data_IF_803508181240
#
_entry.id   IF_803508181240
#
_cell.length_a   1.000
_cell.length_b   1.000
_cell.length_c   1.000
_cell.angle_alpha   90.00
_cell.angle_beta   90.00
_cell.angle_gamma   90.00
#
_symmetry.space_group_name_H-M   'P 1'
#
loop_
_entity.id
_entity.type
_entity.pdbx_description
1 polymer ?
#
# COMPACT_ATOMS: atom_id res chain seq x y z
N UNK A 1 11.97 9.88 -4.03
CA UNK A 1 10.86 10.02 -3.24
C UNK A 1 10.29 9.13 -3.02
N UNK A 2 9.96 8.25 -3.31
CA UNK A 2 9.49 6.45 -3.58
C UNK A 2 10.81 5.77 -2.95
N UNK A 3 11.04 4.76 -1.91
CA UNK A 3 12.23 3.91 -2.20
C UNK A 3 11.56 2.61 -2.45
N UNK A 4 12.53 2.01 -3.14
CA UNK A 4 11.65 0.86 -3.72
C UNK A 4 12.72 -0.73 -3.32
N UNK A 5 12.23 -1.85 -2.75
CA UNK A 5 13.09 -3.20 -2.23
C UNK A 5 12.59 -3.88 -3.44
N UNK A 6 12.96 -4.66 -3.53
CA UNK A 6 12.92 -5.37 -4.73
C UNK A 6 13.02 -7.15 -3.56
N UNK A 7 12.09 -8.13 -4.00
CA UNK A 7 12.57 -9.00 -3.27
C UNK A 7 12.24 -8.82 -1.73
N UNK A 8 11.12 -8.02 -0.97
CA UNK A 8 11.21 -7.58 0.05
C UNK A 8 11.12 -8.56 1.04
N UNK A 9 10.18 -9.57 0.80
CA UNK A 9 10.16 -11.00 1.97
C UNK A 9 10.66 -12.16 1.27
N UNK A 10 10.60 -12.86 2.22
CA UNK A 10 11.21 -14.42 2.12
C UNK A 10 9.64 -15.58 1.47
N UNK A 11 10.66 -15.86 0.17
CA UNK A 11 9.32 -16.31 -0.59
C UNK A 11 8.33 -17.20 0.04
N UNK A 12 8.71 -17.69 1.38
CA UNK A 12 7.28 -18.78 2.09
C UNK A 12 6.24 -17.83 2.66
N UNK A 13 6.92 -16.76 2.96
CA UNK A 13 5.90 -15.35 3.71
C UNK A 13 5.14 -14.88 2.27
N UNK A 14 5.62 -14.87 1.30
CA UNK A 14 5.20 -14.50 -0.10
C UNK A 14 3.99 -15.18 -0.49
N UNK A 15 4.54 -16.61 -0.31
CA UNK A 15 3.21 -17.76 -0.65
C UNK A 15 2.22 -17.77 0.18
N UNK A 16 2.80 -17.64 1.54
CA UNK A 16 1.13 -17.90 2.22
C UNK A 16 0.15 -16.61 2.48
N UNK A 17 0.88 -15.71 2.07
CA UNK A 17 -0.07 -14.16 1.84
C UNK A 17 -1.13 -14.46 0.46
N UNK A 18 -0.24 -15.10 -0.44
CA UNK A 18 -0.78 -14.75 -1.53
C UNK A 18 -2.07 -16.62 -1.90
N UNK A 19 -1.80 -17.26 -0.75
CA UNK A 19 -2.96 -18.07 -0.95
C UNK A 19 -3.71 -17.75 0.26
N UNK A 20 -3.87 -17.13 1.14
CA UNK A 20 -4.99 -16.34 2.17
C UNK A 20 -5.36 -15.51 1.19
N UNK A 21 -4.93 -14.55 0.62
CA UNK A 21 -5.82 -13.77 -0.02
C UNK A 21 -6.69 -14.67 -1.48
N UNK A 22 -6.03 -15.34 -2.01
CA UNK A 22 -6.51 -16.34 -3.25
C UNK A 22 -7.86 -16.79 -2.48
N UNK A 23 -7.73 -17.32 -1.49
CA UNK A 23 -8.80 -18.01 -0.45
C UNK A 23 -10.13 -17.16 -0.34
N UNK A 24 -9.44 -15.98 -0.40
CA UNK A 24 -10.68 -14.79 0.00
C UNK A 24 -11.76 -15.01 -1.57
N UNK A 25 -11.44 -15.70 -2.56
CA UNK A 25 -12.32 -15.76 -4.13
C UNK A 25 -12.37 -14.09 -4.08
N UNK A 26 -13.62 -13.89 -5.19
CA UNK A 26 -13.88 -12.60 -5.85
C UNK A 26 -14.86 -11.98 -5.04
N UNK A 27 -15.18 -12.10 -3.77
CA UNK A 27 -15.99 -11.53 -2.90
C UNK A 27 -15.47 -9.83 -2.61
N UNK A 28 -16.41 -8.88 -2.77
CA UNK A 28 -15.76 -7.68 -2.37
C UNK A 28 -15.12 -6.77 -2.83
N UNK A 29 -14.55 -6.93 -4.29
CA UNK A 29 -13.31 -6.47 -4.61
C UNK A 29 -13.40 -5.26 -4.70
N UNK A 30 -14.38 -4.72 -5.33
CA UNK A 30 -14.40 -3.48 -5.06
C UNK A 30 -14.76 -2.11 -3.89
N UNK A 31 -15.29 -3.32 -2.96
CA UNK A 31 -14.96 -3.05 -1.44
C UNK A 31 -13.36 -2.97 -0.62
N UNK A 32 -12.35 -3.82 -1.47
CA UNK A 32 -11.26 -4.50 -0.90
C UNK A 32 -10.40 -3.00 -0.77
N UNK A 33 -10.70 -1.84 -1.39
CA UNK A 33 -9.75 -0.54 -0.82
C UNK A 33 -10.58 0.28 -0.02
N UNK A 34 -11.39 -0.16 0.51
CA UNK A 34 -12.35 1.06 1.27
C UNK A 34 -12.83 0.63 3.23
N UNK A 35 -12.35 -1.32 3.15
CA UNK A 35 -11.85 -1.75 4.48
C UNK A 35 -10.76 -1.78 4.32
N UNK A 36 -10.26 -0.67 5.93
CA UNK A 36 -9.20 -1.17 6.12
C UNK A 36 -9.43 -2.16 7.69
N UNK A 37 -7.72 -2.20 7.87
CA UNK A 37 -7.36 -2.51 9.79
C UNK A 37 -6.66 -2.44 10.00
N UNK A 38 -6.80 -1.95 11.26
CA UNK A 38 -5.33 -1.68 12.11
C UNK A 38 -4.60 -2.62 12.74
N UNK A 39 -3.48 -2.63 12.61
CA UNK A 39 -2.72 -3.45 13.43
C UNK A 39 -1.75 -3.10 14.10
N UNK A 40 -1.35 -2.71 15.39
CA UNK A 40 -0.27 -2.61 16.57
C UNK A 40 1.00 -2.86 16.27
N UNK A 41 1.63 -2.25 16.66
CA UNK A 41 2.94 -2.70 16.31
C UNK A 41 3.54 -3.72 17.06
N UNK A 42 3.31 -4.23 17.84
CA UNK A 42 3.03 -6.07 18.62
C UNK A 42 2.53 -6.53 19.04
N UNK A 43 1.25 -6.84 18.31
CA UNK A 43 0.39 -7.57 18.12
C UNK A 43 1.06 -8.39 17.31
N UNK A 44 0.67 -10.14 17.57
CA UNK A 44 0.46 -11.51 16.69
C UNK A 44 -0.48 -11.20 15.98
N UNK A 45 0.15 -12.00 14.55
CA UNK A 45 -0.35 -11.66 13.77
C UNK A 45 -1.69 -12.84 13.61
N UNK A 46 -3.40 -12.30 13.08
CA UNK A 46 -3.90 -12.95 13.19
C UNK A 46 -3.90 -14.10 11.94
N UNK A 47 -3.58 -13.79 11.05
CA UNK A 47 -3.51 -14.45 9.03
C UNK A 47 -1.75 -13.93 8.76
N UNK A 48 -1.90 -15.10 7.48
CA UNK A 48 -0.99 -14.86 7.03
C UNK A 48 -0.54 -13.29 6.38
N UNK A 49 -1.86 -12.42 5.75
CA UNK A 49 -1.27 -11.31 5.53
C UNK A 49 -0.60 -10.32 6.52
N UNK A 50 -1.21 -10.22 7.73
CA UNK A 50 -0.33 -9.51 8.79
C UNK A 50 1.11 -10.14 9.15
N UNK A 51 1.28 -11.23 9.22
CA UNK A 51 2.66 -12.23 8.86
C UNK A 51 3.65 -10.93 8.11
N UNK A 52 3.07 -10.79 6.47
CA UNK A 52 3.74 -10.16 5.54
C UNK A 52 3.61 -8.74 5.96
N UNK A 53 2.69 -7.92 6.74
CA UNK A 53 2.20 -6.58 6.99
C UNK A 53 4.00 -6.49 8.05
N UNK A 54 4.30 -7.35 9.49
CA UNK A 54 4.46 -7.31 10.03
C UNK A 54 6.33 -7.47 9.56
N UNK A 55 6.34 -8.36 8.35
CA UNK A 55 7.87 -8.50 7.90
C UNK A 55 8.46 -7.10 7.37
N UNK A 56 7.36 -6.28 6.60
CA UNK A 56 7.67 -5.40 5.93
C UNK A 56 7.74 -4.08 6.45
N UNK A 57 7.61 -4.01 7.87
CA UNK A 57 7.51 -3.13 8.68
C UNK A 57 8.64 -2.70 9.43
N UNK A 58 9.65 -3.33 9.51
CA UNK A 58 11.12 -3.21 10.04
C UNK A 58 11.80 -2.32 8.39
N UNK A 59 11.53 -2.90 7.72
CA UNK A 59 11.84 -2.65 5.93
C UNK A 59 11.50 -1.29 5.69
N UNK A 60 10.72 -1.05 5.94
CA UNK A 60 9.98 0.40 5.72
C UNK A 60 10.64 1.48 6.78
N UNK A 61 11.36 1.47 7.92
CA UNK A 61 12.28 2.11 8.89
C UNK A 61 10.63 2.65 9.79
N UNK A 62 9.72 2.08 9.64
CA UNK A 62 8.18 2.45 10.40
C UNK A 62 8.80 2.29 11.97
N UNK A 63 9.66 2.38 12.63
CA UNK A 63 10.20 1.90 14.19
C UNK A 63 9.78 3.10 15.09
N UNK A 64 9.23 3.79 14.64
CA UNK A 64 8.40 5.03 15.75
C UNK A 64 6.90 5.12 15.57
N UNK A 65 6.63 4.28 14.25
CA UNK A 65 4.70 4.05 14.25
C UNK A 65 4.19 3.15 15.63
N UNK A 66 3.01 3.81 15.66
CA UNK A 66 2.17 2.81 16.84
C UNK A 66 1.27 1.69 16.34
N UNK A 67 1.01 1.60 15.58
CA UNK A 67 0.18 0.67 14.40
C UNK A 67 0.74 0.75 13.14
N UNK A 68 0.04 -0.15 11.96
CA UNK A 68 0.27 0.18 10.71
C UNK A 68 -1.46 -0.33 10.20
N UNK A 69 -2.16 1.03 9.45
CA UNK A 69 -3.40 0.29 8.85
C UNK A 69 -3.01 -0.75 7.45
N UNK A 70 -3.41 -1.07 7.07
CA UNK A 70 -3.66 -1.84 6.25
C UNK A 70 -4.44 -2.62 5.51
N UNK A 71 -4.44 -2.47 4.04
CA UNK A 71 -6.32 -3.19 2.97
C UNK A 71 -5.56 -4.26 2.25
N UNK A 72 -6.34 -4.39 1.47
CA UNK A 72 -5.88 -5.41 0.34
C UNK A 72 -6.50 -4.59 -0.93
N UNK A 73 -5.94 -4.33 -1.57
CA UNK A 73 -6.09 -3.52 -3.06
C UNK A 73 -6.30 -4.90 -3.98
N UNK A 74 -7.14 -5.13 -5.06
CA UNK A 74 -7.34 -5.55 -5.93
C UNK A 74 -8.60 -5.11 -6.89
N UNK A 75 -8.01 -4.45 -7.91
CA UNK A 75 -8.50 -3.92 -9.26
C UNK A 75 -7.75 -4.64 -10.91
N UNK A 76 -8.89 -4.76 -11.57
CA UNK A 76 -8.57 -4.32 -12.98
C UNK A 76 -8.15 -3.11 -13.22
N UNK A 77 -6.62 -3.17 -14.02
CA UNK A 77 -6.14 -1.93 -14.09
C UNK A 77 -6.42 -1.21 -15.42
N UNK A 78 -7.77 -1.25 -15.47
CA UNK A 78 -8.53 -0.87 -16.79
C UNK A 78 -9.45 0.41 -16.27
N UNK A 79 -9.89 -0.48 -14.81
CA UNK A 79 -10.95 -0.29 -13.69
C UNK A 79 -10.27 0.39 -12.32
N UNK A 80 -9.84 1.44 -12.33
CA UNK A 80 -9.13 1.25 -10.84
C UNK A 80 -10.31 2.47 -10.21
N UNK A 81 -10.80 1.61 -8.82
CA UNK A 81 -11.33 2.44 -8.17
C UNK A 81 -10.89 3.58 -7.01
N UNK A 82 -9.68 4.24 -7.16
CA UNK A 82 -9.03 4.77 -6.35
C UNK A 82 -8.43 6.03 -7.09
N UNK A 83 -8.86 7.03 -7.45
CA UNK A 83 -8.12 8.48 -7.68
C UNK A 83 -7.01 9.08 -7.13
N UNK A 84 -6.06 9.69 -7.34
CA UNK A 84 -4.83 10.76 -6.56
C UNK A 84 -5.57 10.88 -5.42
N UNK A 85 -4.90 10.48 -4.49
CA UNK A 85 -5.19 11.37 -2.87
C UNK A 85 -3.74 11.30 -2.12
N UNK A 86 -4.30 11.78 -0.84
CA UNK A 86 -3.61 11.68 0.15
C UNK A 86 -3.87 10.51 1.50
N UNK A 87 -3.32 9.88 1.72
CA UNK A 87 -3.17 8.64 2.81
C UNK A 87 -3.87 9.53 4.10
N UNK A 88 -4.96 9.73 4.41
CA UNK A 88 -5.50 10.37 5.48
C UNK A 88 -6.78 9.84 6.57
N UNK A 89 -6.26 9.82 8.17
CA UNK A 89 -7.52 9.71 8.94
C UNK A 89 -8.78 9.93 8.88
N UNK A 90 -9.56 9.70 8.26
CA UNK A 90 -10.86 10.23 7.51
C UNK A 90 -11.88 9.90 9.21
N UNK A 91 -11.54 9.74 10.22
CA UNK A 91 -12.38 9.49 11.18
C UNK A 91 -12.12 10.63 12.10
N UNK A 92 -11.30 11.55 12.08
CA UNK A 92 -10.59 12.13 13.30
C UNK A 92 -11.14 13.58 12.64
N UNK A 93 -11.15 14.60 13.85
CA UNK A 93 -11.77 16.15 13.52
C UNK A 93 -10.56 16.46 12.99
N UNK A 94 -9.01 16.25 12.80
CA UNK A 94 -7.89 16.39 11.63
C UNK A 94 -7.77 15.66 11.33
N UNK A 95 -7.29 16.15 9.71
CA UNK A 95 -7.00 15.32 8.80
C UNK A 95 -5.53 15.09 9.40
N UNK A 96 -4.77 13.69 9.66
CA UNK A 96 -3.69 13.12 9.71
C UNK A 96 -3.41 12.31 8.74
N UNK A 97 -1.84 12.61 8.24
CA UNK A 97 -1.45 11.78 7.67
C UNK A 97 -0.39 11.11 8.27
N UNK A 98 -0.37 9.27 7.58
CA UNK A 98 0.74 8.45 7.96
C UNK A 98 1.93 8.92 7.72
N UNK A 99 2.96 8.33 8.89
CA UNK A 99 4.27 8.92 9.15
C UNK A 99 4.80 8.75 7.65
N UNK A 100 4.30 7.24 7.15
CA UNK A 100 5.11 6.37 6.08
C UNK A 100 3.53 5.72 5.01
N UNK A 101 4.27 6.04 4.32
CA UNK A 101 3.04 5.19 2.96
C UNK A 101 3.51 3.92 2.23
N UNK A 102 3.07 2.46 2.22
CA UNK A 102 3.83 1.78 1.28
C UNK A 102 2.81 0.88 0.94
N UNK A 103 3.25 0.63 -0.13
CA UNK A 103 2.63 -0.54 -0.98
C UNK A 103 3.60 -1.97 -1.87
N UNK A 104 2.92 -2.68 -1.35
CA UNK A 104 3.47 -4.44 -1.28
C UNK A 104 2.83 -4.98 -3.06
N UNK A 105 3.24 -5.05 -3.83
CA UNK A 105 2.65 -5.92 -4.60
C UNK A 105 2.99 -7.46 -5.09
N UNK A 106 1.76 -7.93 -4.99
CA UNK A 106 1.69 -9.86 -4.91
C UNK A 106 1.67 -10.23 -6.39
N UNK A 107 1.96 -9.65 -7.49
CA UNK A 107 1.64 -10.13 -8.77
C UNK A 107 2.10 -8.81 -9.76
N UNK A 108 2.93 -9.38 -10.96
CA UNK A 108 2.73 -8.34 -12.36
C UNK A 108 1.61 -8.17 -12.71
N UNK A 109 1.52 -7.09 -13.44
CA UNK A 109 0.42 -6.75 -14.21
C UNK A 109 1.04 -5.64 -15.42
N UNK A 110 -0.22 -5.28 -16.41
CA UNK A 110 0.21 -4.41 -17.39
C UNK A 110 -0.37 -3.03 -17.18
N UNK A 111 -0.15 -1.66 -16.64
CA UNK A 111 -0.53 -0.77 -15.92
C UNK A 111 -0.66 -0.81 -14.70
N UNK A 112 -1.32 -0.68 -13.62
CA UNK A 112 -1.26 -0.60 -12.00
C UNK A 112 0.07 0.35 -11.91
N UNK A 113 0.69 1.29 -12.27
CA UNK A 113 1.93 1.67 -11.38
C UNK A 113 1.24 2.52 -10.36
N UNK A 114 1.52 2.23 -9.76
CA UNK A 114 2.28 3.13 -8.35
C UNK A 114 2.53 5.01 -8.56
N UNK A 115 1.90 5.04 -8.72
CA UNK A 115 2.32 6.86 -9.37
C UNK A 115 2.66 7.99 -8.06
N UNK A 116 3.54 8.90 -7.26
CA UNK A 116 3.51 9.08 -6.59
C UNK A 116 4.23 10.76 -6.50
N UNK A 117 3.88 11.82 -6.24
CA UNK A 117 4.18 12.80 -6.34
C UNK A 117 4.95 13.51 -5.57
N UNK A 118 5.49 14.87 -5.62
CA UNK A 118 6.25 15.69 -4.54
C UNK A 118 4.89 16.60 -3.74
N UNK A 119 3.72 16.59 -4.40
CA UNK A 119 2.90 17.22 -3.92
C UNK A 119 2.80 17.26 -2.72
N UNK A 120 2.25 18.04 -1.81
CA UNK A 120 1.68 18.15 0.18
C UNK A 120 0.36 19.00 -0.37
N UNK A 121 -0.29 17.98 1.01
CA UNK A 121 -1.60 18.88 1.26
C UNK A 121 -1.67 20.55 1.04
N UNK A 122 -0.24 20.87 1.69
CA UNK A 122 -0.58 22.80 1.48
C UNK A 122 0.04 23.13 -0.18
N UNK A 123 0.48 22.08 -0.92
CA UNK A 123 0.83 22.19 -2.09
C UNK A 123 -0.41 22.36 -2.89
N UNK A 124 -0.19 23.34 -4.15
CA UNK A 124 -1.51 22.96 -5.24
C UNK A 124 -0.62 22.37 -6.53
N UNK A 125 0.06 22.16 -7.09
CA UNK A 125 1.31 21.57 -7.75
C UNK A 125 2.63 20.84 -7.63
N UNK A 126 1.88 19.44 -7.69
CA UNK A 126 3.38 18.81 -8.17
C UNK A 126 4.31 19.52 -9.33
N UNK A 127 5.46 19.16 -8.83
CA UNK A 127 7.19 19.34 -9.61
C UNK A 127 7.46 18.15 -10.18
N UNK A 128 7.65 16.86 -9.58
CA UNK A 128 8.07 15.79 -9.31
C UNK A 128 6.93 14.53 -9.89
N UNK A 129 7.06 13.30 -10.88
CA UNK A 129 6.16 12.42 -10.42
C UNK A 129 7.28 10.87 -10.57
N UNK A 130 7.05 9.94 -9.66
CA UNK A 130 7.69 8.97 -9.32
C UNK A 130 7.30 7.63 -9.43
N UNK A 131 6.97 6.95 -10.79
CA UNK A 131 6.13 5.11 -10.45
C UNK A 131 7.14 4.52 -10.36
N UNK A 132 6.32 3.05 -9.91
CA UNK A 132 6.71 2.09 -9.79
C UNK A 132 5.86 1.28 -10.20
N UNK A 133 6.65 0.57 -11.11
CA UNK A 133 5.82 -0.91 -11.75
C UNK A 133 5.13 -2.09 -10.87
N UNK A 134 4.38 -2.79 -11.00
CA UNK A 134 3.58 -3.66 -10.04
C UNK A 134 4.71 -4.73 -10.49
N UNK A 135 5.41 -5.64 -9.53
CA UNK A 135 6.04 -6.29 -9.78
C UNK A 135 5.95 -7.41 -8.53
N UNK A 136 5.66 -8.55 -8.38
CA UNK A 136 6.00 -9.76 -7.27
C UNK A 136 7.18 -9.61 -6.80
N UNK A 137 6.57 -9.28 -5.35
CA UNK A 137 7.67 -9.07 -4.08
C UNK A 137 8.31 -7.89 -4.39
N UNK A 138 7.76 -6.93 -4.95
CA UNK A 138 8.31 -5.64 -4.68
C UNK A 138 7.69 -5.11 -3.88
N UNK A 139 8.23 -3.72 -2.91
CA UNK A 139 7.94 -3.03 -1.80
C UNK A 139 7.89 -1.56 -2.33
N UNK A 140 7.40 -0.90 -2.00
CA UNK A 140 7.69 0.94 -2.37
C UNK A 140 7.04 1.35 -1.20
N UNK A 141 7.63 2.19 -0.57
CA UNK A 141 7.67 3.14 0.74
C UNK A 141 8.10 4.88 0.55
N UNK A 142 7.32 5.18 0.68
CA UNK A 142 7.46 6.75 0.80
C UNK A 142 6.59 7.85 1.79
N UNK A 143 6.83 9.02 1.83
CA UNK A 143 6.28 9.67 2.70
C UNK A 143 4.71 10.20 2.30
N UNK A 144 4.04 9.46 4.00
CA UNK A 144 2.62 9.30 4.18
C UNK A 144 1.68 10.46 3.78
N UNK A 145 2.31 11.88 3.49
CA UNK A 145 1.51 13.03 3.23
C UNK A 145 1.95 13.51 1.31
N UNK A 146 2.27 12.21 1.08
CA UNK A 146 2.62 12.90 -0.61
C UNK A 146 1.13 12.19 -1.39
N UNK A 147 0.76 13.01 -1.97
CA UNK A 147 -0.38 12.73 -3.23
C UNK A 147 0.42 11.75 -3.91
N UNK A 148 -0.22 10.53 -4.42
CA UNK A 148 -0.05 9.82 -4.83
C UNK A 148 -1.97 8.71 -5.56
N UNK A 149 -1.57 7.86 -6.38
CA UNK A 149 -2.42 7.13 -7.06
C UNK A 149 -1.74 6.16 -7.73
N UNK A 150 -2.89 5.52 -8.88
CA UNK A 150 -2.50 4.00 -9.03
C UNK A 150 -2.87 4.67 -11.02
N UNK A 151 -1.98 4.77 -11.81
CA UNK A 151 -2.24 4.92 -13.25
C UNK A 151 -2.82 3.59 -14.25
N UNK A 152 -3.83 3.59 -14.82
CA UNK A 152 -4.73 2.83 -15.33
C UNK A 152 -3.64 2.54 -16.87
N UNK A 153 -4.18 1.83 -17.15
CA UNK A 153 -3.39 0.87 -18.57
C UNK A 153 -3.97 1.43 -20.05
N UNK A 154 -4.92 2.70 -19.79
CA UNK A 154 -5.63 3.07 -20.97
C UNK A 154 -4.55 4.14 -21.61
#
# INVERSE_FOLDING_TARGET
MVRVIEAALPPPLVRRAREAIARIGSERLRQSYFTTFWLPRRAAPAHAVEEAVLALWPLAGARRCAGAEWWLGRAYTTDLPVEFHFDQDVKGRHRRHPRLSSVFFFNPVRGGQLAVTDQVPTSRTAMRLETVAPRRNRYAIFAGNLLHGVLDAR
#
